data_IF_757914417672
#
_entry.id   IF_757914417672
#
_cell.length_a   1.000
_cell.length_b   1.000
_cell.length_c   1.000
_cell.angle_alpha   90.00
_cell.angle_beta   90.00
_cell.angle_gamma   90.00
#
_symmetry.space_group_name_H-M   'P 1'
#
loop_
_entity.id
_entity.type
_entity.pdbx_description
1 polymer ?
#
# COMPACT_ATOMS: atom_id res chain seq x y z
N UNK A 1 -28.28 -2.20 -6.07
CA UNK A 1 -27.51 -0.90 -5.80
C UNK A 1 -27.23 0.46 -6.70
N UNK A 2 -27.48 1.48 -5.79
CA UNK A 2 -26.63 2.58 -6.28
C UNK A 2 -25.39 2.78 -5.52
N UNK A 3 -24.44 3.00 -6.45
CA UNK A 3 -23.33 3.66 -5.30
C UNK A 3 -22.99 5.02 -6.47
N UNK A 4 -22.33 6.12 -5.17
CA UNK A 4 -22.04 7.04 -5.83
C UNK A 4 -21.17 8.10 -4.95
N UNK A 5 -19.92 8.42 -5.42
CA UNK A 5 -18.66 9.18 -4.95
C UNK A 5 -19.09 10.46 -4.73
N UNK A 6 -18.71 11.12 -3.51
CA UNK A 6 -19.01 12.54 -3.22
C UNK A 6 -17.80 13.25 -2.30
N UNK A 7 -17.38 14.19 -2.15
CA UNK A 7 -16.40 14.86 -1.41
C UNK A 7 -15.64 15.40 -2.35
N UNK A 8 -15.50 15.88 -3.73
CA UNK A 8 -14.61 15.65 -4.51
C UNK A 8 -14.02 17.39 -4.14
N UNK A 9 -13.90 17.66 -3.01
CA UNK A 9 -12.43 19.28 -2.58
C UNK A 9 -11.50 19.01 -2.28
N UNK A 10 -10.70 17.87 -2.29
CA UNK A 10 -9.42 18.13 -2.46
C UNK A 10 -9.04 17.25 -4.18
N UNK A 11 -9.73 17.56 -4.88
CA UNK A 11 -9.87 16.74 -6.22
C UNK A 11 -8.40 17.48 -6.94
N UNK A 12 -7.56 16.66 -7.56
CA UNK A 12 -6.34 17.16 -8.07
C UNK A 12 -6.20 17.30 -9.37
N UNK A 13 -6.32 18.27 -10.56
CA UNK A 13 -5.71 18.76 -11.93
C UNK A 13 -4.78 19.38 -11.88
N UNK A 14 -4.38 19.50 -13.15
CA UNK A 14 -3.62 20.71 -13.06
C UNK A 14 -4.17 22.11 -13.20
N UNK A 15 -5.50 22.13 -13.35
CA UNK A 15 -6.51 23.15 -13.28
C UNK A 15 -6.69 23.54 -12.19
N UNK A 16 -7.02 22.99 -10.94
CA UNK A 16 -7.06 23.08 -9.69
C UNK A 16 -5.76 22.77 -9.24
N UNK A 17 -4.66 22.80 -9.40
CA UNK A 17 -3.02 22.79 -8.76
C UNK A 17 -3.20 24.13 -9.41
N UNK A 18 -3.48 25.20 -10.22
CA UNK A 18 -3.21 26.28 -10.44
C UNK A 18 -4.22 27.39 -9.84
N UNK A 19 -5.24 27.20 -9.77
CA UNK A 19 -6.44 27.99 -9.56
C UNK A 19 -6.69 28.01 -8.04
N UNK A 20 -7.05 26.74 -7.56
CA UNK A 20 -7.74 26.20 -6.36
C UNK A 20 -6.66 25.78 -5.05
N UNK A 21 -5.16 25.27 -5.58
CA UNK A 21 -4.15 24.95 -5.02
C UNK A 21 -3.30 25.76 -4.82
N UNK A 22 -3.31 26.73 -3.62
CA UNK A 22 -2.18 28.07 -3.37
C UNK A 22 -0.87 27.55 -3.58
N UNK A 23 -0.82 26.62 -2.49
CA UNK A 23 0.62 25.82 -2.19
C UNK A 23 0.91 24.31 -2.71
N UNK A 24 -0.30 24.07 -3.85
CA UNK A 24 -0.39 22.62 -4.05
C UNK A 24 -0.96 21.74 -2.98
N UNK A 25 -1.37 20.60 -2.49
CA UNK A 25 -2.26 20.08 -1.64
C UNK A 25 -1.33 19.60 -0.37
N UNK A 26 -1.48 19.68 0.74
CA UNK A 26 -0.94 19.15 1.71
C UNK A 26 -1.85 17.86 2.54
N UNK A 27 -0.44 17.66 3.61
CA UNK A 27 -0.87 16.57 4.66
C UNK A 27 -2.44 16.38 5.02
N UNK A 28 -2.94 17.85 5.76
CA UNK A 28 -4.09 17.84 6.10
C UNK A 28 -5.14 17.53 5.40
N UNK A 29 -4.94 16.94 4.00
CA UNK A 29 -6.03 16.82 3.00
C UNK A 29 -5.66 15.20 3.03
N UNK A 30 -4.99 14.77 3.42
CA UNK A 30 -4.59 13.07 3.58
C UNK A 30 -5.36 12.53 4.25
N UNK A 31 -6.35 11.18 3.70
CA UNK A 31 -6.47 10.23 4.55
C UNK A 31 -5.50 9.14 4.77
N UNK A 32 -4.36 8.99 6.11
CA UNK A 32 -3.18 8.46 6.16
C UNK A 32 -3.63 6.54 5.75
N UNK A 33 -4.49 6.11 6.56
CA UNK A 33 -4.97 4.70 6.16
C UNK A 33 -5.09 4.41 4.73
N UNK A 34 -5.98 5.01 3.77
CA UNK A 34 -5.94 4.97 2.45
C UNK A 34 -5.12 5.25 1.58
N UNK A 35 -3.91 6.27 2.14
CA UNK A 35 -2.89 6.97 1.21
C UNK A 35 -2.06 5.62 0.65
N UNK A 36 -1.58 5.58 -0.38
CA UNK A 36 -0.47 5.01 -0.94
C UNK A 36 1.02 5.18 -0.32
N UNK A 37 1.97 4.22 0.19
CA UNK A 37 3.31 4.28 0.52
C UNK A 37 4.29 5.56 0.19
N UNK A 38 3.69 6.08 -0.73
CA UNK A 38 4.64 7.07 -1.59
C UNK A 38 3.88 8.51 -1.09
N UNK A 39 2.98 8.09 -0.62
CA UNK A 39 3.01 9.90 0.14
C UNK A 39 3.42 9.98 1.35
N UNK A 40 4.12 9.47 2.04
CA UNK A 40 4.78 9.22 3.53
C UNK A 40 5.61 8.27 3.73
N UNK A 41 6.20 7.15 3.34
CA UNK A 41 7.33 6.00 3.84
C UNK A 41 8.23 7.00 3.36
N UNK A 42 8.59 7.84 2.34
CA UNK A 42 9.84 8.69 2.22
C UNK A 42 10.22 9.60 3.12
N UNK A 43 11.61 10.31 2.98
CA UNK A 43 12.16 11.25 3.24
C UNK A 43 11.53 12.55 3.54
N UNK A 44 10.89 12.67 2.66
CA UNK A 44 9.71 14.24 2.56
C UNK A 44 8.83 13.39 1.83
N UNK A 45 7.54 13.96 2.71
CA UNK A 45 6.15 14.21 2.37
C UNK A 45 6.25 14.19 1.07
N UNK A 46 5.19 13.74 0.05
CA UNK A 46 4.74 13.49 -1.33
C UNK A 46 3.55 13.41 -1.53
N UNK A 47 2.87 14.78 -2.37
CA UNK A 47 1.39 14.31 -2.12
C UNK A 47 0.93 13.44 -3.12
N UNK A 48 1.44 13.20 -4.20
CA UNK A 48 1.34 11.71 -5.57
C UNK A 48 2.35 11.26 -6.51
N UNK A 49 2.45 10.68 -6.14
CA UNK A 49 3.11 10.21 -8.14
C UNK A 49 2.85 10.96 -9.29
N UNK A 50 3.71 12.36 -9.85
CA UNK A 50 3.28 12.78 -10.50
C UNK A 50 3.17 12.11 -11.96
N UNK A 51 3.70 11.40 -12.39
CA UNK A 51 3.68 10.70 -13.77
C UNK A 51 2.79 10.04 -13.76
N UNK A 52 1.87 9.48 -12.98
CA UNK A 52 1.09 8.92 -12.90
C UNK A 52 0.14 8.98 -11.92
N UNK A 53 -0.82 10.21 -11.60
CA UNK A 53 -1.89 10.77 -10.17
C UNK A 53 -2.98 9.57 -10.00
N UNK A 54 -3.00 9.13 -10.82
CA UNK A 54 -4.40 8.64 -10.56
C UNK A 54 -3.71 7.10 -10.02
N UNK A 55 -2.62 6.59 -9.71
CA UNK A 55 -2.07 5.77 -9.03
C UNK A 55 -2.95 5.67 -7.60
N UNK A 56 -2.61 6.79 -7.28
CA UNK A 56 -3.41 7.05 -5.70
C UNK A 56 -4.69 6.61 -5.37
N UNK A 57 -5.30 6.94 -6.17
CA UNK A 57 -7.10 6.12 -5.90
C UNK A 57 -6.91 4.90 -6.24
N UNK A 58 -6.40 4.42 -7.04
CA UNK A 58 -6.07 2.75 -7.29
C UNK A 58 -6.08 2.13 -6.07
N UNK A 59 -5.11 2.81 -5.84
CA UNK A 59 -4.29 1.83 -4.23
C UNK A 59 -5.23 2.28 -2.91
N UNK A 60 -6.02 3.59 -2.85
CA UNK A 60 -7.63 3.95 -1.66
C UNK A 60 -8.15 2.68 -2.25
N UNK A 61 -8.71 2.27 -3.59
CA UNK A 61 -9.76 1.17 -3.85
C UNK A 61 -9.06 0.00 -3.20
N UNK A 62 -7.90 -0.28 -3.42
CA UNK A 62 -6.97 -1.89 -3.33
C UNK A 62 -7.51 -2.06 -1.42
N UNK A 63 -7.39 -1.16 -1.18
CA UNK A 63 -7.64 -0.56 0.36
C UNK A 63 -8.86 -1.22 0.94
N UNK A 64 -9.85 0.08 0.23
CA UNK A 64 -11.80 -0.71 0.75
C UNK A 64 -12.14 -1.90 0.26
N UNK A 65 -11.12 -2.09 -0.91
CA UNK A 65 -11.34 -3.62 -1.46
C UNK A 65 -11.44 -4.69 -0.22
N UNK A 66 -10.49 -4.78 0.69
CA UNK A 66 -9.45 -5.48 1.65
C UNK A 66 -10.11 -5.17 2.76
N UNK A 67 -10.26 -3.90 2.61
CA UNK A 67 -11.28 -3.52 4.49
C UNK A 67 -12.60 -4.48 4.14
N UNK A 68 -13.46 -4.30 2.81
CA UNK A 68 -14.67 -5.01 2.73
C UNK A 68 -14.61 -6.56 2.97
N UNK A 69 -13.40 -7.01 2.78
CA UNK A 69 -13.40 -8.48 1.99
C UNK A 69 -13.02 -8.90 3.77
N UNK A 70 -11.79 -8.24 4.68
CA UNK A 70 -11.79 -9.07 5.78
C UNK A 70 -12.72 -8.25 6.77
N UNK A 71 -13.89 -7.50 6.64
CA UNK A 71 -14.47 -7.12 7.59
C UNK A 71 -13.71 -6.20 8.97
N UNK A 72 -12.57 -5.76 8.42
CA UNK A 72 -11.76 -4.49 9.31
C UNK A 72 -11.50 -3.12 8.78
N UNK A 73 -11.40 -2.30 9.35
CA UNK A 73 -11.09 -0.85 8.60
C UNK A 73 -9.42 -0.93 9.10
N UNK A 74 -8.77 -2.15 9.76
CA UNK A 74 -7.16 -2.07 10.20
C UNK A 74 -6.78 -3.14 9.53
N UNK A 75 -6.95 -3.10 7.94
CA UNK A 75 -5.77 -4.01 7.08
C UNK A 75 -4.55 -4.13 7.34
N UNK A 76 -3.85 -3.15 7.23
CA UNK A 76 -2.40 -3.52 7.48
C UNK A 76 -1.90 -2.78 8.68
N UNK A 77 -2.48 -4.34 9.65
CA UNK A 77 -1.97 -4.61 10.88
C UNK A 77 -1.05 -5.55 10.82
N UNK A 78 0.39 -5.47 11.71
CA UNK A 78 1.45 -6.30 12.19
C UNK A 78 0.67 -7.16 13.93
N UNK A 79 0.64 -8.89 13.79
CA UNK A 79 0.69 -9.45 15.22
C UNK A 79 1.02 -8.63 16.23
N UNK A 80 0.83 -9.36 17.73
CA UNK A 80 1.19 -8.24 18.84
C UNK A 80 2.65 -8.78 18.49
N UNK A 81 3.48 -9.80 18.58
CA UNK A 81 4.94 -10.38 19.07
C UNK A 81 5.75 -9.82 18.11
N UNK A 82 5.20 -9.70 16.39
CA UNK A 82 6.48 -8.35 15.24
C UNK A 82 6.18 -7.08 15.86
N UNK A 83 5.04 -6.50 16.19
CA UNK A 83 4.71 -5.39 16.61
C UNK A 83 5.99 -4.96 18.00
N UNK A 84 6.06 -5.82 18.80
CA UNK A 84 7.06 -5.63 19.68
C UNK A 84 7.69 -5.94 19.73
N UNK A 85 8.16 -6.86 19.13
CA UNK A 85 10.27 -7.05 18.59
C UNK A 85 10.61 -5.72 17.50
N UNK A 86 9.80 -5.85 16.91
CA UNK A 86 10.21 -4.34 15.95
C UNK A 86 10.44 -3.12 16.59
N UNK A 87 9.58 -2.68 17.66
CA UNK A 87 9.44 -1.30 17.97
C UNK A 87 10.70 -1.71 19.29
N UNK A 88 10.91 -2.64 19.77
CA UNK A 88 12.17 -2.51 20.89
C UNK A 88 13.12 -2.59 19.79
N UNK A 89 13.68 -3.16 18.69
CA UNK A 89 14.66 -2.86 17.99
C UNK A 89 14.89 -1.71 17.31
N UNK A 90 13.50 -0.55 16.86
CA UNK A 90 13.55 0.39 16.70
C UNK A 90 14.15 1.27 17.37
N UNK A 91 13.58 1.29 18.74
CA UNK A 91 13.97 2.12 19.50
C UNK A 91 15.22 2.13 20.26
N UNK A 92 16.13 0.87 20.18
CA UNK A 92 17.25 0.95 20.51
C UNK A 92 18.06 1.54 19.58
N UNK A 93 18.19 1.65 18.30
CA UNK A 93 18.48 2.46 17.17
C UNK A 93 18.44 3.91 16.65
N UNK A 94 17.28 4.30 18.30
CA UNK A 94 17.00 5.68 18.53
C UNK A 94 16.67 6.34 17.17
N UNK A 95 15.11 5.22 16.95
CA UNK A 95 14.43 6.03 15.56
C UNK A 95 12.83 6.63 16.58
N UNK A 96 12.26 7.81 15.36
CA UNK A 96 11.61 8.55 15.66
C UNK A 96 10.28 7.73 15.65
N UNK A 97 9.07 7.87 16.59
CA UNK A 97 7.68 7.36 16.66
C UNK A 97 7.16 7.11 15.12
N UNK A 98 8.02 8.11 14.21
CA UNK A 98 7.11 8.34 12.48
C UNK A 98 7.83 7.25 12.17
N UNK A 99 9.46 6.65 12.51
CA UNK A 99 9.73 5.56 11.72
C UNK A 99 9.60 3.87 11.98
N UNK A 100 9.01 4.66 13.52
CA UNK A 100 8.48 2.92 14.20
C UNK A 100 7.40 2.86 13.30
N UNK A 101 6.21 3.53 13.38
CA UNK A 101 4.69 3.43 12.03
C UNK A 101 5.09 3.11 10.88
N UNK A 102 5.96 3.67 10.18
CA UNK A 102 6.10 3.45 9.02
C UNK A 102 6.72 1.85 8.93
N UNK A 103 7.87 1.35 9.57
CA UNK A 103 8.32 0.10 9.63
C UNK A 103 6.82 -1.22 9.97
N UNK A 104 6.44 -0.50 10.90
CA UNK A 104 5.17 -1.64 10.94
C UNK A 104 4.54 -1.51 9.94
N UNK A 105 3.93 -0.42 9.17
CA UNK A 105 3.06 -0.40 7.81
C UNK A 105 3.76 -1.21 6.82
N UNK A 106 5.49 -0.72 6.60
CA UNK A 106 5.72 -1.62 5.22
C UNK A 106 5.87 -3.21 5.98
N UNK A 107 5.89 -3.40 6.99
CA UNK A 107 5.65 -4.94 7.78
C UNK A 107 4.43 -5.35 7.67
N UNK A 108 3.41 -5.22 7.64
CA UNK A 108 2.23 -5.14 7.43
C UNK A 108 2.09 -5.50 5.52
N UNK A 109 2.61 -4.53 4.89
CA UNK A 109 2.68 -4.81 3.76
C UNK A 109 3.48 -5.97 3.33
N UNK A 110 4.61 -5.97 3.56
CA UNK A 110 5.97 -7.76 3.48
C UNK A 110 4.77 -8.77 3.87
N UNK A 111 3.79 -8.47 4.94
CA UNK A 111 3.14 -9.58 5.90
C UNK A 111 1.89 -10.00 4.31
N UNK A 112 1.71 -9.31 3.95
CA UNK A 112 0.98 -9.35 2.40
C UNK A 112 1.44 -10.00 1.72
N UNK A 113 2.62 -9.74 1.56
CA UNK A 113 3.50 -9.96 -0.20
C UNK A 113 3.45 -8.93 -0.95
N UNK A 114 2.39 -7.65 -0.49
CA UNK A 114 2.85 -6.57 -0.92
C UNK A 114 4.18 -5.56 -1.47
N UNK A 115 4.80 -6.02 -1.15
CA UNK A 115 6.33 -4.81 -0.85
C UNK A 115 7.56 -5.98 0.15
N UNK A 116 8.26 -5.97 -1.18
CA UNK A 116 9.23 -6.89 -0.52
C UNK A 116 10.72 -5.88 -0.20
N UNK A 117 11.20 -6.28 1.12
CA UNK A 117 12.57 -5.50 1.14
C UNK A 117 13.87 -5.88 0.14
N UNK A 118 14.07 -5.00 -0.74
CA UNK A 118 15.08 -5.63 -1.63
C UNK A 118 16.45 -5.14 -1.16
N UNK A 119 17.26 -6.26 -1.63
CA UNK A 119 18.75 -6.21 -1.06
C UNK A 119 19.29 -5.48 -2.40
N UNK A 120 18.93 -5.24 -4.02
CA UNK A 120 18.85 -5.51 -4.72
C UNK A 120 20.10 -4.18 -5.71
N UNK A 121 20.92 -4.11 -5.89
CA UNK A 121 22.16 -3.59 -6.79
C UNK A 121 22.37 -3.16 -7.97
N UNK A 122 20.82 -2.96 -8.38
CA UNK A 122 20.33 -2.86 -9.56
C UNK A 122 20.77 -1.30 -10.29
N UNK A 123 21.19 -0.74 -11.27
CA UNK A 123 21.12 0.13 -12.12
C UNK A 123 19.92 0.94 -12.26
N UNK A 124 18.17 0.37 -11.90
CA UNK A 124 17.16 1.43 -12.06
C UNK A 124 18.05 2.36 -11.39
N UNK A 125 17.62 3.97 -11.16
CA UNK A 125 17.57 5.18 -10.82
C UNK A 125 16.41 4.47 -9.73
N UNK A 126 16.72 3.74 -8.61
CA UNK A 126 16.17 3.70 -7.17
C UNK A 126 15.47 5.18 -6.81
N UNK A 127 14.62 5.73 -7.27
CA UNK A 127 14.13 6.50 -6.56
C UNK A 127 12.67 5.55 -6.01
N UNK A 128 12.40 5.64 -4.81
CA UNK A 128 10.97 5.61 -4.16
C UNK A 128 11.26 4.24 -3.08
N UNK A 129 10.41 4.55 -1.89
CA UNK A 129 10.83 5.93 -1.03
C UNK A 129 12.16 5.07 -0.06
N UNK A 130 12.10 3.98 -0.01
CA UNK A 130 13.52 3.49 1.02
C UNK A 130 14.77 3.40 -0.04
N UNK A 131 15.36 4.80 0.36
CA UNK A 131 16.70 4.06 0.08
C UNK A 131 17.94 2.85 0.46
N UNK A 132 19.50 2.27 -0.12
CA UNK A 132 20.06 1.92 0.19
C UNK A 132 20.74 2.96 1.39
N UNK A 133 20.58 2.71 2.84
CA UNK A 133 21.33 3.37 3.27
C UNK A 133 20.44 3.97 4.52
N UNK A 134 19.04 4.16 4.25
CA UNK A 134 17.93 4.50 5.23
C UNK A 134 17.68 3.57 6.75
N UNK A 135 17.61 4.12 7.77
CA UNK A 135 17.65 3.51 8.80
C UNK A 135 16.52 2.28 8.62
N UNK A 136 14.75 3.03 7.97
CA UNK A 136 13.83 1.94 7.48
C UNK A 136 14.35 0.75 6.93
N UNK A 137 15.19 0.96 5.40
CA UNK A 137 15.43 0.08 5.12
C UNK A 137 16.36 -1.38 5.45
N UNK A 138 17.62 -0.68 6.33
CA UNK A 138 18.14 -1.75 7.45
C UNK A 138 17.31 -2.58 7.93
N UNK A 139 16.38 -1.79 8.98
CA UNK A 139 15.48 -2.50 9.93
C UNK A 139 14.51 -3.47 8.68
N UNK A 140 13.99 -3.10 7.86
CA UNK A 140 12.99 -3.79 7.20
C UNK A 140 14.34 -4.97 6.16
N UNK A 141 15.38 -4.84 5.39
CA UNK A 141 15.95 -5.65 5.39
C UNK A 141 16.31 -7.20 6.34
N UNK A 142 16.17 -6.75 7.34
CA UNK A 142 17.44 -7.41 8.36
C UNK A 142 16.14 -8.27 9.14
N UNK A 143 15.11 -7.31 9.07
CA UNK A 143 13.72 -8.00 10.26
C UNK A 143 12.45 -8.70 9.40
N UNK A 144 12.64 -8.66 8.10
CA UNK A 144 11.26 -8.91 7.14
C UNK A 144 12.15 -9.53 5.96
N UNK A 145 12.05 -11.01 6.34
CA UNK A 145 12.99 -11.73 5.26
C UNK A 145 12.02 -12.50 4.48
N UNK A 146 11.32 -11.89 3.75
CA UNK A 146 10.40 -12.21 2.23
C UNK A 146 11.66 -12.52 1.23
N UNK A 147 11.87 -13.72 0.60
CA UNK A 147 13.12 -13.22 -0.50
C UNK A 147 12.51 -13.30 -1.62
N UNK A 148 11.09 -13.49 -1.94
CA UNK A 148 10.31 -13.86 -2.88
C UNK A 148 8.85 -13.67 -2.53
N UNK A 149 7.79 -12.88 -3.44
CA UNK A 149 6.58 -12.81 -3.17
C UNK A 149 5.48 -12.87 -4.16
N UNK A 150 4.67 -14.09 -4.45
CA UNK A 150 3.76 -14.50 -5.41
C UNK A 150 2.81 -14.34 -5.36
N UNK A 151 1.60 -14.33 -6.26
CA UNK A 151 0.33 -14.08 -5.87
C UNK A 151 -0.39 -15.33 -5.03
N UNK A 152 0.18 -16.26 -4.87
CA UNK A 152 -0.21 -17.11 -4.38
C UNK A 152 0.21 -16.92 -3.18
N UNK A 153 1.63 -16.69 -3.02
CA UNK A 153 1.57 -16.09 -1.34
C UNK A 153 0.23 -15.23 -0.80
N UNK A 154 0.18 -14.33 -2.11
CA UNK A 154 -0.66 -12.45 -1.14
C UNK A 154 -1.81 -13.91 -0.68
N UNK A 155 -2.30 -14.64 -1.84
CA UNK A 155 -3.46 -15.56 -1.12
C UNK A 155 -3.45 -16.34 -0.42
N UNK A 156 -2.52 -16.94 0.21
CA UNK A 156 -2.45 -17.43 1.58
C UNK A 156 -2.06 -16.27 2.64
N UNK A 157 -1.59 -15.11 2.50
CA UNK A 157 -1.83 -14.55 3.24
C UNK A 157 -2.80 -13.64 4.09
N UNK A 158 -3.60 -13.62 2.64
CA UNK A 158 -5.18 -13.21 2.95
C UNK A 158 -6.20 -14.40 3.37
N UNK A 159 -6.31 -15.48 3.25
CA UNK A 159 -6.51 -17.04 3.90
C UNK A 159 -6.11 -17.20 5.00
N UNK A 160 -5.13 -16.46 5.53
CA UNK A 160 -4.47 -16.69 6.80
C UNK A 160 -5.65 -16.23 7.98
N UNK A 161 -6.06 -14.75 7.43
CA UNK A 161 -6.75 -13.67 8.13
C UNK A 161 -8.18 -13.81 8.08
N UNK A 162 -8.70 -14.85 7.44
CA UNK A 162 -10.02 -15.61 7.65
C UNK A 162 -10.04 -16.51 8.97
N UNK A 163 -10.61 -16.13 9.68
CA UNK A 163 -10.77 -16.65 11.05
C UNK A 163 -12.04 -17.83 10.61
N UNK A 164 -12.68 -17.60 9.80
CA UNK A 164 -13.86 -18.08 9.62
C UNK A 164 -13.70 -19.16 8.43
N UNK A 165 -12.60 -19.02 7.22
CA UNK A 165 -11.95 -20.17 6.20
C UNK A 165 -13.26 -20.22 5.32
N UNK A 166 -14.09 -19.44 4.74
CA UNK A 166 -15.33 -19.67 4.10
C UNK A 166 -15.13 -18.87 3.14
N UNK A 167 -14.50 -17.14 3.43
CA UNK A 167 -14.76 -15.94 2.38
C UNK A 167 -13.65 -16.50 1.47
N UNK A 168 -12.95 -17.57 1.32
CA UNK A 168 -11.96 -17.38 -0.41
C UNK A 168 -11.80 -18.74 -0.65
N UNK A 169 -12.81 -19.28 -1.51
CA UNK A 169 -12.57 -20.43 -2.56
C UNK A 169 -12.07 -19.72 -3.71
N UNK A 170 -12.12 -20.35 -5.17
CA UNK A 170 -11.83 -20.42 -6.22
C UNK A 170 -12.16 -19.29 -6.74
N UNK A 171 -13.69 -18.85 -6.34
CA UNK A 171 -14.31 -17.62 -7.41
C UNK A 171 -13.95 -16.57 -6.99
N UNK A 172 -13.22 -16.29 -5.66
CA UNK A 172 -12.60 -14.81 -5.28
C UNK A 172 -10.98 -14.77 -6.01
N UNK A 173 -10.46 -15.88 -6.57
CA UNK A 173 -8.87 -15.47 -6.83
C UNK A 173 -9.02 -14.40 -7.99
N UNK A 174 -9.82 -14.33 -8.53
CA UNK A 174 -10.15 -13.14 -9.34
C UNK A 174 -10.20 -11.87 -9.35
N UNK A 175 -11.12 -11.82 -7.96
CA UNK A 175 -11.04 -10.79 -7.30
C UNK A 175 -9.40 -10.21 -6.20
N UNK A 176 -8.97 -11.10 -5.70
CA UNK A 176 -7.26 -11.43 -5.15
C UNK A 176 -6.59 -10.74 -5.93
N UNK A 177 -6.65 -11.00 -7.34
CA UNK A 177 -5.94 -10.52 -8.09
C UNK A 177 -6.31 -9.31 -8.91
N UNK A 178 -7.34 -8.88 -9.04
CA UNK A 178 -7.42 -7.51 -9.07
C UNK A 178 -7.45 -6.45 -7.72
N UNK A 179 -7.24 -7.33 -6.58
CA UNK A 179 -6.46 -6.12 -5.20
C UNK A 179 -5.13 -6.55 -5.58
N UNK A 180 -4.52 -7.46 -5.99
CA UNK A 180 -2.84 -7.06 -5.85
C UNK A 180 -2.40 -6.58 -6.55
N UNK A 181 -3.02 -5.67 -8.24
CA UNK A 181 -2.90 -5.17 -8.62
C UNK A 181 -2.76 -3.82 -8.73
N UNK A 182 -3.94 -3.53 -7.99
CA UNK A 182 -4.35 -2.31 -7.54
C UNK A 182 -3.69 -1.73 -6.23
N UNK A 183 -3.06 -2.68 -5.48
CA UNK A 183 -2.08 -2.56 -4.52
C UNK A 183 -0.53 -2.85 -4.48
N UNK A 184 -0.03 -2.51 -5.96
CA UNK A 184 1.18 -2.93 -6.31
C UNK A 184 1.79 -1.51 -5.85
N UNK A 185 3.07 -1.60 -5.05
CA UNK A 185 3.79 -0.92 -4.24
C UNK A 185 4.42 -0.03 -5.11
N UNK A 186 4.82 -0.35 -6.26
CA UNK A 186 5.49 0.98 -6.94
C UNK A 186 3.89 1.52 -7.79
N UNK A 187 3.82 2.54 -8.00
CA UNK A 187 2.88 3.43 -8.61
C UNK A 187 2.96 3.38 -9.80
N UNK A 188 4.30 3.45 -10.82
CA UNK A 188 4.27 2.67 -12.39
C UNK A 188 3.71 1.46 -12.59
N UNK A 189 3.60 0.40 -11.64
CA UNK A 189 2.99 -0.79 -11.59
C UNK A 189 1.74 -1.41 -11.87
N UNK A 190 1.11 0.07 -11.04
CA UNK A 190 -0.13 -0.28 -10.49
C UNK A 190 -1.46 0.10 -11.41
N UNK A 191 -2.49 -0.64 -11.10
CA UNK A 191 -3.38 -1.23 -12.67
C UNK A 191 -4.11 0.51 -12.35
N UNK A 192 -4.82 0.98 -13.15
CA UNK A 192 -5.57 2.05 -13.60
C UNK A 192 -6.78 1.64 -13.13
N UNK A 193 -8.00 3.14 -13.63
CA UNK A 193 -9.66 3.00 -13.46
C UNK A 193 -9.49 1.71 -14.50
N UNK A 194 -8.92 2.40 -15.67
CA UNK A 194 -9.81 1.84 -17.07
C UNK A 194 -9.40 0.37 -16.86
N UNK A 195 -8.12 -0.41 -16.83
CA UNK A 195 -7.68 -1.61 -17.10
C UNK A 195 -8.62 -2.74 -15.57
N UNK A 196 -8.75 -1.98 -14.96
CA UNK A 196 -9.14 -2.48 -13.72
C UNK A 196 -10.87 -2.97 -13.99
N UNK A 197 -11.46 -1.83 -14.70
CA UNK A 197 -12.90 -2.75 -15.66
C UNK A 197 -12.69 -3.30 -16.75
N UNK A 198 -11.60 -3.59 -17.15
CA UNK A 198 -11.24 -4.61 -17.83
C UNK A 198 -10.72 -5.99 -17.27
N UNK A 199 -10.52 -5.64 -16.32
CA UNK A 199 -10.10 -7.17 -15.38
C UNK A 199 -11.31 -7.89 -15.47
N UNK A 200 -10.58 -9.49 -15.65
CA UNK A 200 -11.63 -10.66 -15.76
C UNK A 200 -12.45 -10.88 -14.78
N UNK A 201 -12.33 -10.18 -13.34
CA UNK A 201 -13.26 -10.24 -12.30
C UNK A 201 -14.71 -9.77 -12.92
N UNK A 202 -14.46 -8.37 -13.52
CA UNK A 202 -15.82 -7.98 -14.43
C UNK A 202 -16.12 -8.12 -15.44
N UNK A 203 -15.80 -8.59 -16.09
CA UNK A 203 -16.56 -9.16 -17.83
C UNK A 203 -16.70 -10.76 -17.76
N UNK A 204 -15.97 -11.31 -16.70
CA UNK A 204 -16.38 -12.77 -16.77
C UNK A 204 -17.62 -13.41 -16.58
N UNK A 205 -18.91 -14.02 -16.52
CA UNK A 205 -19.95 -14.28 -17.02
C UNK A 205 -20.28 -14.84 -15.64
#
# INVERSE_FOLDING_TARGET
MHCRLGDFSSGWDQYTNEHLYTKGPTPGEQTNEYAPPESFVGPNWVPFYKDKPQSYDSWSIGVLALELLLGTPNVFSVDQRTNALLTYKMKRANASENEISNALYLAALSNFCIYIPSNDTSNKPQSWPLRHGDPLHKVSCTSMVKESCTLQDFHRALRARDPLGIGFDSSTDLLLHLIWQLLAFDPEERMTAEEALQHPYFISP
#
